data_IF_505623907383
#
_entry.id   IF_505623907383
#
_cell.length_a   1.000
_cell.length_b   1.000
_cell.length_c   1.000
_cell.angle_alpha   90.00
_cell.angle_beta   90.00
_cell.angle_gamma   90.00
#
_symmetry.space_group_name_H-M   'P 1'
#
loop_
_entity.id
_entity.type
_entity.pdbx_description
1 polymer ?
#
# COMPACT_ATOMS: atom_id res chain seq x y z
N UNK A 1 -5.53 19.31 21.21
CA UNK A 1 -5.98 17.79 20.98
C UNK A 1 -5.09 17.03 21.52
N UNK A 2 -4.39 16.42 22.31
CA UNK A 2 -3.30 15.62 22.93
C UNK A 2 -3.38 14.27 21.39
N UNK A 3 -1.44 14.15 21.05
CA UNK A 3 -1.76 13.59 20.06
C UNK A 3 -1.94 11.80 21.31
N UNK A 4 -3.34 11.06 20.68
CA UNK A 4 -2.88 9.92 20.68
C UNK A 4 -1.80 8.89 20.58
N UNK A 5 -1.03 8.34 21.89
CA UNK A 5 0.25 7.64 21.05
C UNK A 5 -0.44 6.29 20.43
N UNK A 6 0.28 5.83 19.19
CA UNK A 6 0.44 4.99 18.53
C UNK A 6 0.31 3.29 19.06
N UNK A 7 -1.08 3.04 19.64
CA UNK A 7 -0.35 2.14 20.55
C UNK A 7 -0.19 0.44 19.58
N UNK A 8 0.56 0.32 19.29
CA UNK A 8 0.51 -1.28 18.37
C UNK A 8 0.26 -2.83 19.33
N UNK A 9 -0.76 -3.22 18.29
CA UNK A 9 -1.94 -3.64 19.22
C UNK A 9 -1.43 -4.93 18.13
N UNK A 10 -0.76 -6.11 19.22
CA UNK A 10 -0.46 -7.25 18.45
C UNK A 10 -1.78 -8.47 18.86
N UNK A 11 -1.80 -9.20 17.80
CA UNK A 11 -2.94 -10.25 17.99
C UNK A 11 -2.32 -11.69 17.71
N UNK A 12 -2.56 -12.82 17.81
CA UNK A 12 -2.81 -14.44 17.14
C UNK A 12 -3.82 -14.07 15.75
N UNK A 13 -3.60 -15.14 14.67
CA UNK A 13 -4.50 -15.37 13.92
C UNK A 13 -4.12 -16.66 13.55
N UNK A 14 -5.92 -17.29 12.74
CA UNK A 14 -5.50 -18.43 12.21
C UNK A 14 -4.84 -18.74 10.93
N UNK A 15 -4.08 -19.92 11.18
CA UNK A 15 -3.10 -20.09 10.52
C UNK A 15 -3.38 -19.86 8.71
N UNK A 16 -4.29 -20.13 8.30
CA UNK A 16 -4.78 -19.79 7.32
C UNK A 16 -4.91 -18.62 6.45
N UNK A 17 -5.39 -18.01 7.52
CA UNK A 17 -5.29 -16.21 7.34
C UNK A 17 -3.86 -15.72 7.03
N UNK A 18 -2.94 -16.27 7.72
CA UNK A 18 -1.53 -15.54 7.86
C UNK A 18 -1.00 -16.17 6.03
N UNK A 19 -1.19 -17.58 5.66
CA UNK A 19 -1.18 -17.67 4.00
C UNK A 19 -2.00 -16.89 3.44
N UNK A 20 -3.31 -16.21 3.96
CA UNK A 20 -3.86 -15.40 2.37
C UNK A 20 -3.63 -13.91 2.48
N UNK A 21 -3.31 -13.75 4.18
CA UNK A 21 -2.89 -12.24 3.92
C UNK A 21 -1.19 -12.22 3.12
N UNK A 22 -0.46 -12.84 3.11
CA UNK A 22 0.90 -13.61 3.30
C UNK A 22 0.86 -13.28 1.38
N UNK A 23 0.18 -14.08 0.90
CA UNK A 23 -0.50 -14.47 -0.77
C UNK A 23 -0.98 -13.21 -1.23
N UNK A 24 -1.69 -12.48 -0.70
CA UNK A 24 -2.20 -10.60 -1.21
C UNK A 24 -1.02 -9.80 -1.34
N UNK A 25 -0.69 -10.03 0.03
CA UNK A 25 0.83 -9.75 -0.34
C UNK A 25 2.19 -9.02 -1.42
N UNK A 26 2.14 -10.79 -1.61
CA UNK A 26 2.99 -11.02 -2.65
C UNK A 26 2.32 -10.98 -4.16
N UNK A 27 1.24 -10.51 -4.41
CA UNK A 27 0.35 -10.52 -5.56
C UNK A 27 0.61 -9.44 -5.96
N UNK A 28 0.21 -8.28 -4.92
CA UNK A 28 0.07 -7.13 -4.91
C UNK A 28 1.62 -5.96 -4.99
N UNK A 29 2.16 -6.49 -4.43
CA UNK A 29 3.89 -5.92 -4.23
C UNK A 29 3.83 -4.98 -3.03
N UNK A 30 2.86 -5.57 -2.30
CA UNK A 30 2.37 -4.71 -0.43
C UNK A 30 3.01 -5.30 0.49
N UNK A 31 3.30 -5.06 1.79
CA UNK A 31 3.62 -5.79 2.97
C UNK A 31 2.59 -6.19 3.51
N UNK A 32 2.77 -6.96 4.17
CA UNK A 32 1.09 -7.69 5.10
C UNK A 32 0.62 -6.48 5.92
N UNK A 33 1.32 -5.60 6.67
CA UNK A 33 0.44 -4.77 7.78
C UNK A 33 0.06 -3.83 6.45
N UNK A 34 0.11 -3.26 5.43
CA UNK A 34 -0.92 -2.59 4.75
C UNK A 34 -2.12 -3.51 4.02
N UNK A 35 -1.79 -4.49 3.84
CA UNK A 35 -3.20 -5.54 3.25
C UNK A 35 -3.92 -5.17 4.79
N UNK A 36 -3.71 -5.79 6.17
CA UNK A 36 -4.15 -5.64 7.32
C UNK A 36 -4.73 -4.04 7.25
N UNK A 37 -4.17 -3.00 7.11
CA UNK A 37 -4.50 -2.43 7.17
C UNK A 37 -5.78 -1.40 6.56
N UNK A 38 -5.60 -1.53 5.17
CA UNK A 38 -7.16 -2.14 4.18
C UNK A 38 -8.02 -2.94 4.83
N UNK A 39 -7.63 -4.41 4.85
CA UNK A 39 -9.06 -5.36 4.85
C UNK A 39 -9.37 -4.55 6.64
N UNK A 40 -8.75 -3.93 7.79
CA UNK A 40 -9.86 -3.08 8.92
C UNK A 40 -10.33 -2.29 8.27
N UNK A 41 -9.85 -1.12 7.29
CA UNK A 41 -10.68 0.33 6.69
C UNK A 41 -11.83 -0.20 6.19
N UNK A 42 -11.75 -1.85 5.44
CA UNK A 42 -12.76 -1.71 4.62
C UNK A 42 -13.87 -2.29 5.42
N UNK A 43 -13.42 -3.25 6.21
CA UNK A 43 -14.62 -3.78 7.33
C UNK A 43 -15.27 -3.01 8.38
N UNK A 44 -14.78 -1.25 8.97
CA UNK A 44 -15.25 -0.71 9.09
C UNK A 44 -15.85 0.65 8.50
N UNK A 45 -16.34 0.23 6.67
CA UNK A 45 -16.64 1.34 5.91
C UNK A 45 -15.79 2.59 5.94
N UNK A 46 -14.53 2.52 6.09
CA UNK A 46 -13.09 3.77 5.91
C UNK A 46 -12.79 3.73 4.66
N UNK A 47 -13.16 3.12 4.08
CA UNK A 47 -13.00 2.97 2.39
C UNK A 47 -13.49 4.30 1.42
N UNK A 48 -13.13 5.56 2.07
CA UNK A 48 -13.79 6.71 1.87
C UNK A 48 -12.93 7.01 0.11
N UNK A 49 -13.71 7.35 -0.57
CA UNK A 49 -13.56 7.73 -1.88
C UNK A 49 -12.01 8.58 -1.74
N UNK A 50 -11.69 9.34 -1.09
CA UNK A 50 -10.68 10.13 -1.18
C UNK A 50 -9.41 9.45 -0.86
N UNK A 51 -9.10 8.25 -0.33
CA UNK A 51 -8.21 7.18 -0.26
C UNK A 51 -7.46 6.79 -1.53
N UNK A 52 -8.47 6.20 -2.49
CA UNK A 52 -8.41 6.03 -3.92
C UNK A 52 -7.81 7.22 -4.88
N UNK A 53 -8.11 8.17 -4.05
CA UNK A 53 -7.57 9.89 -5.14
C UNK A 53 -6.12 9.43 -4.65
N UNK A 54 -5.79 9.44 -3.81
CA UNK A 54 -4.68 9.25 -3.25
C UNK A 54 -3.46 8.36 -3.11
N UNK A 55 -3.85 7.07 -3.44
CA UNK A 55 -3.70 6.25 -3.91
C UNK A 55 -3.32 6.28 -5.63
N UNK A 56 -4.12 6.88 -6.53
CA UNK A 56 -4.52 7.38 -7.57
C UNK A 56 -3.26 8.07 -8.12
N UNK A 57 -2.67 8.93 -7.06
CA UNK A 57 -1.71 10.32 -6.87
C UNK A 57 -0.90 9.70 -6.97
N UNK A 58 -0.42 8.89 -6.19
CA UNK A 58 1.34 8.03 -5.83
C UNK A 58 1.47 7.23 -6.91
N UNK A 59 0.23 6.48 -7.88
CA UNK A 59 0.59 5.70 -8.81
C UNK A 59 0.78 6.64 -9.79
N UNK A 60 0.15 7.57 -10.26
CA UNK A 60 0.46 8.89 -11.61
C UNK A 60 1.93 8.79 -10.91
N UNK A 61 2.38 10.15 -9.92
CA UNK A 61 4.18 9.86 -9.86
C UNK A 61 4.16 9.41 -10.00
N UNK A 62 4.53 7.96 -9.49
CA UNK A 62 5.55 7.11 -9.91
C UNK A 62 5.48 6.61 -11.36
N UNK A 63 4.90 6.36 -11.99
CA UNK A 63 4.79 6.49 -13.54
C UNK A 63 5.36 7.31 -14.04
N UNK A 64 5.40 8.95 -13.91
CA UNK A 64 6.29 9.93 -14.30
C UNK A 64 7.68 9.98 -14.19
N UNK A 65 8.11 9.48 -12.87
CA UNK A 65 9.14 9.03 -12.41
C UNK A 65 10.10 8.32 -13.17
N UNK A 66 8.98 7.30 -13.91
CA UNK A 66 9.78 6.04 -14.39
C UNK A 66 9.83 6.23 -15.98
N UNK A 67 9.08 7.26 -16.53
CA UNK A 67 9.34 7.60 -17.72
C UNK A 67 10.54 8.57 -18.27
N UNK A 68 10.61 9.68 -17.22
CA UNK A 68 12.12 10.31 -16.88
C UNK A 68 12.88 9.39 -17.09
N UNK A 69 13.02 8.57 -15.87
CA UNK A 69 14.21 7.69 -15.89
C UNK A 69 14.61 7.08 -17.02
N UNK A 70 13.52 6.90 -17.93
CA UNK A 70 13.46 5.43 -19.04
C UNK A 70 14.25 6.72 -20.60
N UNK A 71 13.64 8.26 -20.25
CA UNK A 71 14.13 9.01 -21.31
C UNK A 71 15.81 9.73 -21.18
N UNK A 72 16.03 9.63 -19.80
CA UNK A 72 17.55 10.24 -19.32
C UNK A 72 18.14 8.46 -19.79
N UNK A 73 18.12 7.57 -19.90
CA UNK A 73 18.70 6.43 -20.33
C UNK A 73 18.96 6.36 -21.72
N UNK A 74 17.50 6.53 -22.47
CA UNK A 74 17.86 6.63 -23.68
C UNK A 74 19.02 7.94 -24.28
N UNK A 75 19.01 8.75 -23.62
CA UNK A 75 20.14 9.83 -23.97
C UNK A 75 21.85 9.48 -23.86
N UNK A 76 21.57 8.87 -22.76
CA UNK A 76 22.82 8.25 -22.20
C UNK A 76 23.34 6.99 -22.92
N UNK A 77 22.67 6.67 -23.96
CA UNK A 77 23.11 5.63 -24.40
C UNK A 77 23.33 6.01 -25.97
N UNK A 78 23.43 6.78 -26.38
CA UNK A 78 24.16 7.23 -27.32
C UNK A 78 25.17 8.40 -27.67
#
# INVERSE_FOLDING_TARGET
MGKQPNSMIGTRVPPDWKVRIETIAAKTGRNPSQVIYEAIALYLGENDASTVGVTLQDILSKLEAVEQQSAIKVLMAR
#
